data_IF_476904992730
#
_entry.id   IF_476904992730
#
_cell.length_a   1.000
_cell.length_b   1.000
_cell.length_c   1.000
_cell.angle_alpha   90.00
_cell.angle_beta   90.00
_cell.angle_gamma   90.00
#
_symmetry.space_group_name_H-M   'P 1'
#
loop_
_entity.id
_entity.type
_entity.pdbx_description
1 polymer ?
#
# COMPACT_ATOMS: atom_id res chain seq x y z
N UNK A 1 32.64 -44.06 22.83
CA UNK A 1 31.86 -43.24 22.18
C UNK A 1 31.96 -43.37 20.42
N UNK A 2 30.85 -43.29 20.23
CA UNK A 2 30.19 -43.89 18.67
C UNK A 2 30.79 -42.84 17.80
N UNK A 3 31.00 -43.18 16.76
CA UNK A 3 31.75 -42.39 15.36
C UNK A 3 31.24 -40.91 15.48
N UNK A 4 29.54 -41.34 14.90
CA UNK A 4 28.60 -40.67 14.73
C UNK A 4 28.34 -39.16 15.65
N UNK A 5 28.76 -39.19 16.81
CA UNK A 5 29.39 -38.43 17.51
C UNK A 5 30.13 -36.74 17.52
N UNK A 6 30.96 -37.34 16.87
CA UNK A 6 32.60 -36.47 15.65
C UNK A 6 31.87 -35.63 15.34
N UNK A 7 30.97 -36.17 14.00
CA UNK A 7 30.64 -35.46 12.98
C UNK A 7 29.81 -34.79 13.20
N UNK A 8 29.09 -35.02 14.35
CA UNK A 8 28.18 -33.67 14.73
C UNK A 8 28.32 -32.29 15.52
N UNK A 9 29.88 -32.85 16.16
CA UNK A 9 30.67 -31.88 16.75
C UNK A 9 31.27 -30.80 15.72
N UNK A 10 31.63 -31.54 14.56
CA UNK A 10 32.47 -30.74 13.25
C UNK A 10 31.57 -29.53 12.34
N UNK A 11 30.38 -30.93 12.41
CA UNK A 11 29.85 -29.59 11.55
C UNK A 11 28.47 -28.44 11.81
N UNK A 12 28.38 -28.80 13.11
CA UNK A 12 27.58 -27.86 14.03
C UNK A 12 28.39 -26.05 14.02
N UNK A 13 29.78 -26.23 14.32
CA UNK A 13 30.72 -24.96 14.67
C UNK A 13 31.14 -24.26 13.07
N UNK A 14 30.62 -25.15 12.09
CA UNK A 14 31.42 -24.61 10.65
C UNK A 14 29.94 -24.33 9.97
N UNK A 15 28.92 -24.64 9.93
CA UNK A 15 27.52 -23.96 9.85
C UNK A 15 27.43 -22.47 10.70
N UNK A 16 27.49 -22.55 11.79
CA UNK A 16 27.61 -21.01 12.49
C UNK A 16 28.83 -19.90 12.30
N UNK A 17 30.02 -21.11 12.05
CA UNK A 17 30.73 -19.78 11.24
C UNK A 17 30.69 -19.24 9.76
N UNK A 18 29.70 -20.26 8.69
CA UNK A 18 29.49 -19.75 7.42
C UNK A 18 28.36 -19.18 8.31
N UNK A 19 27.42 -19.18 8.59
CA UNK A 19 26.77 -18.30 8.91
C UNK A 19 26.54 -16.52 9.52
N UNK A 20 27.75 -16.95 10.70
CA UNK A 20 28.39 -15.40 11.11
C UNK A 20 29.05 -15.04 9.53
N UNK A 21 29.89 -15.17 8.80
CA UNK A 21 30.32 -14.99 7.84
C UNK A 21 29.73 -14.32 6.69
N UNK A 22 28.49 -15.09 6.06
CA UNK A 22 27.34 -14.70 5.25
C UNK A 22 26.67 -13.35 5.76
N UNK A 23 26.76 -13.36 7.22
CA UNK A 23 25.99 -12.01 7.87
C UNK A 23 26.89 -10.89 8.44
N UNK A 24 28.23 -11.49 8.39
CA UNK A 24 29.49 -10.14 8.51
C UNK A 24 29.41 -9.52 6.78
N UNK A 25 29.48 -10.56 6.39
CA UNK A 25 29.74 -9.74 4.76
C UNK A 25 29.12 -8.86 3.74
N UNK A 26 28.17 -8.60 4.30
CA UNK A 26 26.90 -7.59 4.32
C UNK A 26 26.39 -6.58 4.80
N UNK A 27 27.01 -6.38 6.25
CA UNK A 27 27.61 -5.18 7.27
C UNK A 27 28.44 -4.25 6.89
N UNK A 28 29.75 -4.43 5.94
CA UNK A 28 30.65 -3.36 5.22
C UNK A 28 30.96 -4.02 4.20
N UNK A 29 30.60 -2.99 3.29
CA UNK A 29 31.08 -2.46 1.84
C UNK A 29 31.20 -0.93 1.79
N UNK A 30 32.05 -0.40 2.40
CA UNK A 30 32.45 1.20 2.19
C UNK A 30 32.82 1.52 0.64
N UNK A 31 32.21 2.39 0.63
CA UNK A 31 32.92 2.80 -0.54
C UNK A 31 34.13 2.80 -1.04
N UNK A 32 34.88 2.54 -2.78
CA UNK A 32 35.57 3.00 -3.32
C UNK A 32 34.98 2.05 -4.86
N UNK A 33 35.03 2.90 -6.14
CA UNK A 33 35.38 4.30 -6.18
C UNK A 33 35.64 3.73 -7.85
N UNK A 34 35.65 4.97 -8.61
CA UNK A 34 35.32 5.51 -10.28
C UNK A 34 36.42 4.44 -10.74
N UNK A 35 35.63 3.88 -12.01
CA UNK A 35 36.42 4.23 -13.32
C UNK A 35 35.50 3.89 -14.76
N UNK A 36 35.64 4.62 -15.80
CA UNK A 36 34.95 4.78 -17.09
C UNK A 36 35.56 4.00 -18.11
N UNK A 37 35.15 3.37 -18.42
CA UNK A 37 35.31 3.50 -20.48
C UNK A 37 35.00 2.04 -21.38
N UNK A 38 33.75 2.28 -22.14
CA UNK A 38 33.40 1.58 -23.21
C UNK A 38 34.16 0.45 -24.42
N UNK A 39 33.58 0.21 -25.02
CA UNK A 39 33.92 -0.59 -26.40
C UNK A 39 34.43 -2.38 -26.32
N UNK A 40 33.55 -2.52 -27.43
CA UNK A 40 34.10 -3.96 -27.86
C UNK A 40 33.48 -5.19 -27.71
N UNK A 41 32.72 -5.74 -28.28
CA UNK A 41 32.53 -7.16 -29.66
C UNK A 41 32.70 -8.43 -28.58
N UNK A 42 32.21 -9.66 -28.81
CA UNK A 42 30.88 -9.69 -29.91
C UNK A 42 31.52 -11.23 -29.91
N UNK A 43 29.99 -12.02 -30.14
CA UNK A 43 30.04 -13.16 -30.71
C UNK A 43 28.33 -14.10 -31.04
N UNK A 44 28.52 -14.45 -31.99
CA UNK A 44 27.20 -14.89 -32.53
C UNK A 44 27.17 -16.49 -32.94
N UNK A 45 26.24 -17.14 -33.28
CA UNK A 45 26.33 -18.24 -33.91
C UNK A 45 25.23 -19.07 -32.80
N UNK A 46 24.10 -20.04 -33.71
CA UNK A 46 23.78 -20.38 -35.01
C UNK A 46 22.15 -20.21 -35.07
N UNK A 47 21.94 -20.06 -36.15
CA UNK A 47 20.30 -20.47 -36.73
C UNK A 47 20.53 -21.62 -37.29
N UNK A 48 19.17 -22.76 -37.37
CA UNK A 48 19.10 -23.63 -38.55
C UNK A 48 17.75 -23.41 -38.58
N UNK A 49 17.26 -23.56 -40.14
CA UNK A 49 16.28 -23.78 -41.02
C UNK A 49 15.59 -25.00 -40.90
N UNK A 50 14.34 -25.76 -40.87
CA UNK A 50 13.25 -24.74 -41.32
C UNK A 50 12.44 -26.36 -41.53
N UNK A 51 11.04 -25.76 -41.78
CA UNK A 51 9.95 -27.03 -42.43
C UNK A 51 8.84 -26.33 -42.70
N UNK A 52 8.17 -26.53 -44.13
CA UNK A 52 7.19 -25.32 -44.41
C UNK A 52 6.04 -26.85 -44.79
N UNK A 53 4.95 -26.19 -44.58
CA UNK A 53 3.34 -27.03 -44.94
C UNK A 53 2.36 -25.61 -45.60
N UNK A 54 2.10 -26.00 -46.78
CA UNK A 54 1.29 -25.53 -48.13
C UNK A 54 -0.31 -25.29 -47.06
N UNK A 55 -0.51 -23.85 -47.82
CA UNK A 55 -2.13 -22.86 -46.72
C UNK A 55 -3.21 -23.79 -48.20
N UNK A 56 -4.21 -24.01 -47.25
CA UNK A 56 -5.46 -23.83 -48.59
C UNK A 56 -6.66 -22.59 -48.41
N UNK A 57 -6.78 -22.16 -49.31
CA UNK A 57 -7.63 -20.73 -48.95
C UNK A 57 -8.72 -20.79 -49.40
N UNK A 58 -9.40 -20.28 -48.15
CA UNK A 58 -11.34 -19.98 -47.47
C UNK A 58 -11.01 -18.56 -47.40
N UNK A 59 -11.97 -17.83 -47.94
CA UNK A 59 -12.66 -16.90 -48.48
C UNK A 59 -12.66 -15.87 -47.21
N UNK A 60 -12.21 -14.69 -47.29
CA UNK A 60 -12.23 -13.53 -46.75
C UNK A 60 -13.53 -12.93 -47.06
N UNK A 61 -13.93 -13.07 -45.50
CA UNK A 61 -15.33 -12.30 -45.43
C UNK A 61 -14.93 -10.66 -44.69
N UNK A 62 -15.18 -10.01 -45.52
CA UNK A 62 -14.87 -8.41 -44.87
C UNK A 62 -15.87 -7.96 -44.07
N UNK A 63 -15.44 -8.75 -42.44
CA UNK A 63 -16.27 -7.67 -41.37
C UNK A 63 -15.52 -6.11 -41.02
N UNK A 64 -16.56 -4.99 -41.38
CA UNK A 64 -16.05 -3.88 -41.47
C UNK A 64 -15.55 -3.64 -40.01
N UNK A 65 -14.25 -3.19 -39.51
CA UNK A 65 -14.27 -2.94 -38.33
C UNK A 65 -14.91 -1.72 -37.63
N UNK A 66 -15.45 -2.01 -36.72
CA UNK A 66 -16.07 -0.18 -36.11
C UNK A 66 -14.87 0.38 -35.41
N UNK A 67 -15.62 1.50 -35.22
CA UNK A 67 -14.11 2.31 -34.44
C UNK A 67 -13.96 1.70 -33.29
N UNK A 68 -12.39 1.27 -32.87
CA UNK A 68 -11.89 0.76 -31.69
C UNK A 68 -12.41 1.97 -30.95
N UNK A 69 -13.39 1.62 -30.27
CA UNK A 69 -13.17 2.59 -28.91
C UNK A 69 -12.51 2.46 -27.80
N UNK A 70 -11.52 2.98 -27.39
CA UNK A 70 -10.37 3.19 -26.59
C UNK A 70 -11.26 3.42 -25.27
N UNK A 71 -10.49 2.09 -24.61
CA UNK A 71 -11.20 1.82 -22.96
C UNK A 71 -11.25 3.47 -22.35
N UNK A 72 -12.05 3.88 -22.02
CA UNK A 72 -12.39 4.49 -20.93
C UNK A 72 -11.74 4.72 -19.97
N UNK A 73 -11.67 3.89 -19.60
CA UNK A 73 -10.56 3.30 -18.02
C UNK A 73 -9.24 2.92 -18.24
N UNK A 74 -8.29 3.27 -16.94
CA UNK A 74 -7.23 2.80 -17.51
C UNK A 74 -6.95 1.19 -16.97
N UNK A 75 -5.49 0.34 -17.26
CA UNK A 75 -5.44 -0.84 -16.56
C UNK A 75 -6.00 -1.16 -15.69
N UNK A 76 -5.66 -0.33 -14.47
CA UNK A 76 -6.65 -0.86 -13.00
C UNK A 76 -8.02 -0.87 -12.99
N UNK A 77 -9.11 0.17 -14.08
CA UNK A 77 -10.15 0.45 -13.75
C UNK A 77 -10.40 2.17 -13.56
N UNK A 78 -9.38 2.70 -13.33
CA UNK A 78 -9.92 3.94 -12.94
C UNK A 78 -10.23 5.06 -14.49
N UNK A 79 -10.91 5.85 -14.43
CA UNK A 79 -11.49 6.57 -15.79
C UNK A 79 -10.17 7.12 -16.13
N UNK A 80 -9.97 7.60 -17.36
CA UNK A 80 -8.55 8.63 -18.12
C UNK A 80 -9.02 9.85 -17.85
N UNK A 81 -10.08 10.00 -17.79
CA UNK A 81 -10.45 11.53 -17.21
C UNK A 81 -11.35 11.91 -16.18
N UNK A 82 -10.03 11.89 -15.14
CA UNK A 82 -10.32 12.63 -13.88
C UNK A 82 -10.46 13.85 -13.62
N UNK A 83 -10.09 15.04 -14.10
CA UNK A 83 -10.95 16.46 -13.84
C UNK A 83 -12.05 16.65 -14.53
N UNK A 84 -12.94 15.25 -14.50
CA UNK A 84 -14.23 15.69 -13.90
C UNK A 84 -15.38 16.37 -13.78
N UNK A 85 -16.27 17.19 -13.83
CA UNK A 85 -17.42 17.58 -12.88
C UNK A 85 -18.31 16.13 -12.23
N UNK A 86 -18.28 16.57 -10.66
CA UNK A 86 -19.19 15.63 -10.15
C UNK A 86 -20.26 15.50 -11.24
N UNK A 87 -20.86 13.96 -11.50
CA UNK A 87 -22.21 13.53 -12.22
C UNK A 87 -23.27 14.39 -11.78
N UNK A 88 -24.06 14.82 -12.53
CA UNK A 88 -25.02 15.93 -12.39
C UNK A 88 -26.31 15.26 -11.06
N UNK A 89 -26.06 14.16 -10.96
CA UNK A 89 -27.19 12.95 -9.82
C UNK A 89 -25.99 13.59 -8.08
N UNK A 90 -24.80 13.49 -8.28
CA UNK A 90 -23.94 13.86 -6.92
C UNK A 90 -23.86 15.47 -7.28
N UNK A 91 -24.12 16.10 -8.35
CA UNK A 91 -24.25 17.60 -7.75
C UNK A 91 -25.02 17.88 -7.45
N UNK A 92 -26.43 17.66 -7.66
CA UNK A 92 -27.84 17.99 -7.36
C UNK A 92 -27.77 17.51 -5.74
N UNK A 93 -27.40 16.27 -5.64
CA UNK A 93 -27.30 15.66 -4.16
C UNK A 93 -26.59 16.75 -2.96
N UNK A 94 -25.79 16.50 -3.59
CA UNK A 94 -24.80 17.51 -2.60
C UNK A 94 -24.59 19.34 -2.70
N UNK A 95 -24.80 19.65 -3.66
CA UNK A 95 -24.86 21.32 -4.09
C UNK A 95 -25.67 21.93 -3.54
N UNK A 96 -27.15 21.47 -2.92
CA UNK A 96 -27.42 22.18 -1.50
C UNK A 96 -26.94 22.53 -0.38
N UNK A 97 -25.97 21.81 -0.39
CA UNK A 97 -25.27 22.07 1.48
C UNK A 97 -23.99 23.05 1.51
N UNK A 98 -24.71 23.86 2.29
CA UNK A 98 -23.64 25.07 2.54
C UNK A 98 -22.21 24.27 2.50
N UNK A 99 -21.31 25.67 2.32
CA UNK A 99 -19.33 24.94 2.31
C UNK A 99 -19.27 24.97 3.85
N UNK A 100 -18.78 23.76 4.12
CA UNK A 100 -17.95 22.95 4.89
C UNK A 100 -18.97 22.41 5.97
N UNK A 101 -20.03 21.74 5.92
CA UNK A 101 -20.79 20.72 6.43
C UNK A 101 -20.55 19.85 5.66
N UNK A 102 -20.82 18.46 6.89
CA UNK A 102 -20.52 17.27 6.76
C UNK A 102 -21.32 16.55 5.47
N UNK A 103 -20.57 15.56 4.42
CA UNK A 103 -21.60 15.17 3.24
C UNK A 103 -21.54 13.79 3.49
N UNK A 104 -22.52 13.00 3.89
CA UNK A 104 -23.07 11.71 4.38
C UNK A 104 -22.63 10.89 2.97
N UNK A 105 -21.73 9.60 2.95
CA UNK A 105 -21.28 8.84 1.92
C UNK A 105 -20.71 9.67 0.23
N UNK A 106 -20.49 10.94 0.69
CA UNK A 106 -19.31 11.85 -0.20
C UNK A 106 -18.17 11.18 -0.70
N UNK A 107 -16.99 10.72 -0.17
CA UNK A 107 -16.37 10.21 -0.89
C UNK A 107 -16.40 8.68 -1.27
N UNK A 108 -16.79 7.85 -0.67
CA UNK A 108 -17.73 6.59 -1.15
C UNK A 108 -18.41 6.88 -2.95
N UNK A 109 -19.18 8.25 -3.07
CA UNK A 109 -20.19 8.11 -4.23
C UNK A 109 -18.86 8.66 -5.45
N UNK A 110 -17.69 10.02 -4.72
CA UNK A 110 -16.48 10.04 -5.89
C UNK A 110 -15.70 8.74 -6.24
N UNK A 111 -15.46 7.91 -5.36
CA UNK A 111 -14.75 7.15 -5.45
C UNK A 111 -15.30 5.60 -6.66
N UNK A 112 -16.78 5.75 -6.54
CA UNK A 112 -17.44 4.73 -7.70
C UNK A 112 -17.52 5.59 -8.41
N UNK A 113 -17.83 6.75 -8.92
CA UNK A 113 -17.81 7.76 -9.79
C UNK A 113 -16.08 7.74 -10.89
N UNK A 114 -15.15 7.81 -9.76
CA UNK A 114 -13.63 7.51 -10.72
C UNK A 114 -13.57 5.96 -10.95
N UNK A 115 -13.74 4.72 -10.42
CA UNK A 115 -13.11 3.49 -9.96
C UNK A 115 -15.17 3.22 -9.75
N UNK A 116 -15.06 2.46 -10.84
CA UNK A 116 -16.55 1.57 -11.17
C UNK A 116 -16.65 0.22 -9.89
N UNK A 117 -15.60 -0.36 -9.71
CA UNK A 117 -15.00 -1.43 -8.99
C UNK A 117 -15.07 -1.30 -7.73
N UNK A 118 -14.94 -0.12 -6.96
CA UNK A 118 -15.06 0.13 -5.78
C UNK A 118 -16.47 -0.69 -5.36
N UNK A 119 -16.27 -1.42 -4.11
CA UNK A 119 -17.30 -2.04 -4.02
C UNK A 119 -17.88 -1.26 -2.52
N UNK A 120 -18.98 -1.92 -1.85
CA UNK A 120 -19.64 -1.83 -0.32
C UNK A 120 -18.51 -1.83 0.67
N UNK A 121 -18.61 -1.01 1.90
CA UNK A 121 -17.42 -0.96 2.72
C UNK A 121 -17.23 -2.54 3.34
N UNK A 122 -16.10 -3.00 3.67
CA UNK A 122 -15.68 -3.76 4.58
C UNK A 122 -15.37 -3.10 5.89
N UNK A 123 -16.06 -4.26 6.77
CA UNK A 123 -15.76 -3.75 8.28
C UNK A 123 -13.96 -3.28 8.46
N UNK A 124 -13.59 -2.23 9.07
CA UNK A 124 -12.81 -1.53 9.24
C UNK A 124 -11.36 -2.51 9.76
N UNK A 125 -12.15 -3.14 11.01
CA UNK A 125 -11.06 -3.82 11.63
C UNK A 125 -11.95 -5.84 12.08
N UNK A 126 -10.93 -6.48 12.19
CA UNK A 126 -11.42 -7.95 12.32
C UNK A 126 -12.35 -7.97 13.67
N UNK A 127 -13.38 -8.38 13.88
CA UNK A 127 -14.62 -9.20 14.67
C UNK A 127 -14.10 -10.71 14.97
N UNK A 128 -14.95 -10.78 15.34
CA UNK A 128 -14.80 -12.86 15.99
C UNK A 128 -15.57 -13.33 15.08
N UNK A 129 -16.15 -13.01 13.83
CA UNK A 129 -16.58 -13.27 12.75
C UNK A 129 -15.19 -13.52 11.41
N UNK A 130 -14.38 -12.86 11.63
CA UNK A 130 -13.12 -12.94 10.78
C UNK A 130 -12.98 -14.07 9.90
N UNK A 131 -12.98 -15.23 10.47
CA UNK A 131 -13.17 -16.85 9.67
C UNK A 131 -13.99 -16.66 8.57
N UNK A 132 -15.41 -16.22 8.49
CA UNK A 132 -15.87 -15.71 7.49
C UNK A 132 -15.65 -15.08 6.59
N UNK A 133 -14.48 -14.56 6.45
CA UNK A 133 -13.78 -13.47 5.27
C UNK A 133 -13.10 -14.17 4.40
N UNK A 134 -14.13 -14.90 4.09
CA UNK A 134 -13.18 -15.81 2.53
C UNK A 134 -12.10 -15.27 1.38
N UNK A 135 -12.40 -14.44 1.16
CA UNK A 135 -11.63 -13.28 0.43
C UNK A 135 -10.24 -13.21 0.97
N UNK A 136 -9.79 -12.71 1.87
CA UNK A 136 -8.01 -13.04 2.81
C UNK A 136 -7.99 -14.35 4.17
N UNK A 137 -8.49 -15.04 3.98
CA UNK A 137 -8.19 -16.22 4.99
C UNK A 137 -7.41 -17.14 4.36
N UNK A 138 -7.55 -16.91 3.06
CA UNK A 138 -6.65 -18.10 2.23
C UNK A 138 -4.97 -17.76 2.20
N UNK A 139 -5.06 -16.34 2.09
CA UNK A 139 -3.32 -15.49 2.51
C UNK A 139 -2.74 -15.28 3.52
N UNK A 140 -1.59 -15.69 2.85
CA UNK A 140 -0.22 -15.34 4.64
C UNK A 140 -0.24 -13.57 4.91
N UNK A 141 -0.44 -13.27 6.03
CA UNK A 141 0.28 -12.28 6.19
C UNK A 141 0.86 -11.36 5.12
N UNK A 142 1.22 -9.88 5.37
CA UNK A 142 0.06 -9.33 5.65
C UNK A 142 -1.19 -8.97 4.71
N UNK A 143 -1.40 -9.82 3.56
CA UNK A 143 -2.68 -9.98 3.00
C UNK A 143 -3.50 -11.07 3.46
N UNK A 144 -3.47 -11.47 4.60
CA UNK A 144 -4.51 -12.05 4.81
C UNK A 144 -3.85 -12.52 6.50
N UNK A 145 -4.75 -14.22 7.05
CA UNK A 145 -4.48 -14.31 8.31
C UNK A 145 -4.29 -15.55 8.35
N UNK A 146 -4.17 -16.78 6.78
CA UNK A 146 -3.90 -17.84 6.97
C UNK A 146 -2.94 -18.53 8.09
N UNK A 147 -3.19 -19.41 8.55
CA UNK A 147 -2.22 -19.93 9.58
C UNK A 147 -2.20 -19.45 11.32
N UNK A 148 -2.47 -17.79 11.32
CA UNK A 148 -2.87 -17.32 12.38
C UNK A 148 -3.61 -16.95 13.19
N UNK A 149 -4.66 -17.79 12.71
CA UNK A 149 -6.35 -17.55 13.51
C UNK A 149 -6.30 -17.75 14.92
N UNK A 150 -5.41 -18.75 15.47
CA UNK A 150 -6.13 -18.78 17.52
C UNK A 150 -5.03 -17.58 18.02
N UNK A 151 -4.29 -16.74 16.90
CA UNK A 151 -3.39 -15.79 17.62
C UNK A 151 -4.06 -14.83 17.39
N UNK A 152 -4.95 -14.54 16.56
CA UNK A 152 -6.21 -13.64 16.33
C UNK A 152 -6.96 -13.67 17.08
N UNK A 153 -7.72 -15.28 17.14
CA UNK A 153 -9.08 -15.47 18.56
C UNK A 153 -8.63 -14.68 19.67
N UNK A 154 -7.14 -15.08 20.13
CA UNK A 154 -6.45 -14.64 21.35
C UNK A 154 -6.72 -13.24 21.41
N UNK A 155 -6.14 -12.06 20.63
CA UNK A 155 -5.84 -10.87 20.75
C UNK A 155 -7.96 -10.74 21.00
N UNK A 156 -8.59 -11.05 19.59
CA UNK A 156 -9.82 -10.27 20.14
C UNK A 156 -10.35 -10.83 21.09
N UNK A 157 -10.22 -11.84 21.64
CA UNK A 157 -10.89 -12.58 23.11
C UNK A 157 -10.44 -11.26 24.10
N UNK A 158 -9.11 -10.91 24.22
CA UNK A 158 -9.14 -9.82 25.03
C UNK A 158 -9.05 -8.25 24.31
N UNK A 159 -9.54 -8.11 23.42
CA UNK A 159 -9.42 -6.65 23.37
C UNK A 159 -10.80 -6.05 23.61
N UNK A 160 -11.78 -6.93 23.11
CA UNK A 160 -13.48 -7.10 23.34
C UNK A 160 -13.95 -6.06 22.86
N UNK A 161 -13.44 -4.75 21.98
CA UNK A 161 -14.40 -3.86 21.43
C UNK A 161 -13.29 -4.12 19.85
N UNK A 162 -13.94 -4.22 18.69
CA UNK A 162 -14.17 -4.02 17.38
C UNK A 162 -14.22 -2.82 16.35
N UNK A 163 -14.86 -1.69 17.01
CA UNK A 163 -15.31 -0.36 16.18
C UNK A 163 -14.00 0.51 16.78
N UNK A 164 -14.81 1.46 15.81
CA UNK A 164 -14.06 2.74 16.43
C UNK A 164 -13.93 3.34 17.78
N UNK A 165 -14.99 2.95 18.36
CA UNK A 165 -15.74 3.39 19.46
C UNK A 165 -16.88 4.13 19.51
N UNK A 166 -17.94 3.84 20.32
CA UNK A 166 -19.30 3.94 20.54
C UNK A 166 -19.57 5.83 19.98
N UNK A 167 -18.96 6.43 20.29
CA UNK A 167 -18.90 8.14 19.78
C UNK A 167 -18.62 8.42 18.82
N UNK A 168 -17.47 7.48 17.61
CA UNK A 168 -17.13 8.00 16.41
C UNK A 168 -18.10 6.85 15.62
N UNK A 169 -18.32 5.40 16.50
CA UNK A 169 -18.90 4.80 15.61
C UNK A 169 -20.85 5.22 15.48
N UNK A 170 -21.27 6.03 16.47
CA UNK A 170 -22.43 6.92 16.21
C UNK A 170 -22.40 8.10 15.36
N UNK A 171 -21.58 8.52 14.62
CA UNK A 171 -21.59 9.72 13.78
C UNK A 171 -21.99 9.10 12.63
N UNK A 172 -23.19 10.24 12.27
CA UNK A 172 -23.90 10.16 11.32
C UNK A 172 -23.10 10.34 10.01
N UNK A 173 -21.77 11.77 10.16
CA UNK A 173 -21.04 11.82 9.55
C UNK A 173 -19.66 11.73 10.15
N UNK A 174 -18.90 11.83 9.16
CA UNK A 174 -17.04 11.29 9.29
C UNK A 174 -16.44 12.11 8.50
N UNK A 175 -16.04 12.97 9.24
CA UNK A 175 -14.59 13.91 8.41
C UNK A 175 -13.27 13.16 9.06
N UNK A 176 -12.10 13.27 7.92
CA UNK A 176 -11.27 12.38 8.50
C UNK A 176 -10.09 13.18 7.81
N UNK A 177 -8.88 13.30 8.68
CA UNK A 177 -8.07 14.12 8.74
C UNK A 177 -6.78 12.82 8.51
N UNK A 178 -5.62 11.96 7.11
CA UNK A 178 -5.16 11.40 7.27
C UNK A 178 -3.85 11.95 7.28
N UNK A 179 -2.99 11.69 8.32
CA UNK A 179 -2.14 12.93 8.56
C UNK A 179 -0.87 11.90 8.56
N UNK A 180 0.08 11.74 7.26
CA UNK A 180 1.52 10.83 7.13
C UNK A 180 2.61 11.72 7.50
N UNK A 181 3.68 11.37 7.38
CA UNK A 181 4.93 11.21 8.75
C UNK A 181 6.00 12.38 7.08
N UNK A 182 6.09 12.78 6.58
CA UNK A 182 6.31 13.50 5.01
C UNK A 182 7.15 14.45 5.72
N UNK A 183 8.17 14.88 5.26
CA UNK A 183 8.75 15.58 5.59
C UNK A 183 8.65 17.42 5.27
N UNK A 184 7.60 17.52 4.50
CA UNK A 184 6.61 18.28 4.02
C UNK A 184 6.08 19.38 5.53
N UNK A 185 5.99 18.27 6.40
CA UNK A 185 5.19 18.72 7.72
C UNK A 185 6.74 19.54 8.70
N UNK A 186 7.83 19.36 8.25
CA UNK A 186 8.88 20.16 8.77
C UNK A 186 8.25 21.68 9.41
N UNK A 187 8.33 22.14 10.29
CA UNK A 187 7.91 23.49 10.99
C UNK A 187 6.35 23.80 10.52
N UNK A 188 5.54 23.13 9.92
CA UNK A 188 3.96 23.00 9.70
C UNK A 188 3.49 22.68 10.86
N UNK A 189 2.36 23.51 11.35
CA UNK A 189 1.37 23.59 12.00
C UNK A 189 0.10 23.32 12.04
N UNK A 190 -0.22 21.99 11.58
CA UNK A 190 -1.92 21.61 11.35
C UNK A 190 -3.09 22.46 12.10
N UNK A 191 -2.88 22.49 13.34
CA UNK A 191 -3.71 22.70 14.28
C UNK A 191 -3.75 21.85 15.35
N UNK A 192 -5.11 22.00 16.32
CA UNK A 192 -5.50 21.36 17.82
C UNK A 192 -5.45 19.87 16.82
N UNK A 193 -5.61 18.84 17.86
CA UNK A 193 -5.63 17.21 17.46
C UNK A 193 -6.75 16.42 17.28
N UNK A 194 -7.82 17.02 17.62
CA UNK A 194 -9.10 16.85 18.42
C UNK A 194 -9.77 15.93 17.65
N UNK A 195 -9.37 16.10 15.83
CA UNK A 195 -10.08 15.62 14.85
C UNK A 195 -9.31 14.97 14.01
N UNK A 196 -8.31 14.45 14.34
CA UNK A 196 -7.57 13.52 13.53
C UNK A 196 -7.55 12.01 13.19
N UNK A 197 -7.73 11.16 12.74
CA UNK A 197 -7.47 9.58 12.76
C UNK A 197 -5.29 10.13 12.08
N UNK A 198 -4.87 9.79 13.01
CA UNK A 198 -3.50 9.57 12.63
C UNK A 198 -3.46 8.22 12.86
N UNK A 199 -2.83 8.29 11.29
CA UNK A 199 -2.63 6.98 10.78
C UNK A 199 -0.96 6.40 11.15
N UNK A 200 -0.52 5.34 12.10
CA UNK A 200 0.52 4.88 12.71
C UNK A 200 2.19 5.31 11.71
N UNK A 201 2.51 6.18 12.91
CA UNK A 201 4.03 6.20 12.88
C UNK A 201 4.18 7.19 14.05
N UNK A 202 3.91 7.23 14.83
CA UNK A 202 4.38 8.24 16.42
C UNK A 202 5.58 7.49 16.96
N UNK A 203 6.30 8.26 17.59
CA UNK A 203 7.51 8.10 18.22
C UNK A 203 7.25 7.99 19.31
N UNK A 204 7.53 6.59 20.27
CA UNK A 204 7.88 6.38 21.58
C UNK A 204 9.27 7.02 21.60
N UNK A 205 9.73 7.23 22.36
CA UNK A 205 11.52 7.90 22.46
C UNK A 205 12.16 7.15 22.42
N UNK A 206 12.24 5.82 21.46
CA UNK A 206 13.32 5.41 21.52
C UNK A 206 12.85 3.52 20.31
N UNK A 207 14.19 3.99 19.47
CA UNK A 207 14.02 3.10 18.47
C UNK A 207 13.04 2.27 17.31
N UNK A 208 13.06 2.95 16.23
CA UNK A 208 12.55 1.63 15.51
C UNK A 208 12.30 0.46 15.38
N UNK A 209 11.67 -0.78 15.90
CA UNK A 209 11.30 -2.42 15.95
C UNK A 209 12.15 -2.90 14.67
N UNK A 210 13.14 -2.98 14.61
CA UNK A 210 13.85 -4.09 14.19
C UNK A 210 13.54 -5.56 14.34
N UNK A 211 13.08 -5.93 15.70
CA UNK A 211 12.43 -7.38 15.85
C UNK A 211 10.87 -7.03 16.32
N UNK A 212 10.33 -7.66 16.00
CA UNK A 212 8.56 -7.99 16.35
C UNK A 212 8.56 -7.84 18.07
N UNK A 213 7.43 -6.45 18.20
CA UNK A 213 6.94 -5.92 19.57
C UNK A 213 6.58 -7.12 20.55
N UNK A 214 7.77 -7.01 21.38
CA UNK A 214 7.11 -8.07 22.19
C UNK A 214 6.02 -7.62 23.72
N UNK A 215 5.92 -6.16 23.70
CA UNK A 215 5.01 -5.26 24.30
C UNK A 215 4.64 -4.08 23.43
N UNK A 216 2.84 -4.10 23.95
CA UNK A 216 2.49 -2.32 23.40
C UNK A 216 2.07 -1.67 24.49
N UNK A 217 2.46 -0.70 25.01
CA UNK A 217 2.01 0.34 26.19
C UNK A 217 0.60 0.86 26.14
N UNK A 218 -0.29 -0.25 25.73
CA UNK A 218 -1.99 0.47 25.44
C UNK A 218 -2.55 -1.12 26.36
N UNK A 219 -3.66 -0.67 26.28
CA UNK A 219 -4.75 -1.46 27.14
C UNK A 219 -5.37 -2.18 26.29
N UNK A 220 -5.45 -3.27 26.67
CA UNK A 220 -5.85 -4.57 25.40
C UNK A 220 -7.46 -4.07 24.49
N UNK A 221 -8.50 -3.18 25.32
CA UNK A 221 -9.11 -2.75 25.24
C UNK A 221 -9.15 -1.43 24.20
N UNK A 222 -7.75 -0.92 23.54
CA UNK A 222 -7.39 0.34 22.75
C UNK A 222 -7.08 -0.35 21.67
N UNK A 223 -6.56 -1.91 21.30
CA UNK A 223 -5.91 -2.65 20.52
C UNK A 223 -6.97 -3.08 19.50
N UNK A 224 -7.22 -2.54 18.09
CA UNK A 224 -7.29 -3.27 16.76
C UNK A 224 -6.64 -4.05 15.87
N UNK A 225 -7.41 -5.23 15.02
CA UNK A 225 -6.31 -5.70 14.24
C UNK A 225 -7.44 -5.17 12.96
N UNK A 226 -6.22 -4.84 11.88
CA UNK A 226 -6.76 -4.13 10.65
C UNK A 226 -7.40 -5.30 9.96
N UNK A 227 -8.45 -5.29 9.45
CA UNK A 227 -9.27 -6.14 8.45
C UNK A 227 -7.87 -5.98 6.81
N UNK A 228 -7.31 -7.30 6.79
CA UNK A 228 -6.42 -7.23 5.94
C UNK A 228 -6.88 -7.25 4.09
N UNK A 229 -8.14 -6.84 4.03
CA UNK A 229 -8.88 -6.79 3.31
C UNK A 229 -8.41 -5.38 2.30
N UNK A 230 -8.08 -4.75 3.17
CA UNK A 230 -7.44 -2.95 2.49
C UNK A 230 -6.05 -3.34 2.22
N UNK A 231 -5.39 -3.71 2.85
CA UNK A 231 -3.99 -4.18 3.04
C UNK A 231 -4.48 -5.04 0.85
N UNK A 232 -4.51 -5.95 0.81
CA UNK A 232 -5.08 -6.21 -0.89
C UNK A 232 -5.77 -5.10 -1.63
N UNK A 233 -6.73 -4.19 -1.25
CA UNK A 233 -7.36 -3.90 -2.08
C UNK A 233 -6.06 -2.40 -2.30
N UNK A 234 -5.97 -1.69 -1.49
CA UNK A 234 -4.55 -0.97 -1.68
C UNK A 234 -3.47 -1.34 -2.70
N UNK A 235 -2.77 -2.44 -2.38
CA UNK A 235 -2.06 -3.29 -2.99
C UNK A 235 -2.54 -3.71 -4.39
N UNK A 236 -3.55 -4.47 -4.93
CA UNK A 236 -4.06 -4.71 -5.84
C UNK A 236 -4.80 -4.67 -6.93
N UNK A 237 -6.16 -3.64 -6.16
CA UNK A 237 -6.91 -2.83 -7.01
C UNK A 237 -6.47 -1.50 -7.29
N UNK A 238 -5.98 -0.81 -6.16
CA UNK A 238 -5.82 0.62 -6.59
C UNK A 238 -4.43 0.95 -7.26
N UNK A 239 -3.38 0.27 -6.74
CA UNK A 239 -2.13 0.60 -6.85
C UNK A 239 -1.60 -0.25 -8.30
N UNK A 240 -2.51 -1.75 -8.14
CA UNK A 240 -1.59 -2.42 -9.38
C UNK A 240 -0.55 -3.06 -8.88
N UNK A 241 0.09 -2.97 -8.14
CA UNK A 241 1.09 -4.05 -7.61
C UNK A 241 0.94 -5.90 -7.76
N UNK A 242 2.38 -6.19 -8.35
CA UNK A 242 2.08 -7.63 -8.31
C UNK A 242 1.92 -8.43 -7.33
N UNK A 243 0.71 -9.57 -7.68
CA UNK A 243 0.11 -10.11 -6.66
C UNK A 243 0.74 -11.39 -5.97
N UNK A 244 1.95 -12.02 -7.02
CA UNK A 244 2.79 -13.20 -6.23
C UNK A 244 2.38 -13.91 -5.08
N UNK A 245 0.86 -14.49 -6.16
CA UNK A 245 -0.06 -15.75 -5.10
C UNK A 245 -0.28 -15.51 -3.53
N UNK A 246 -0.41 -13.34 -3.44
CA UNK A 246 -0.64 -13.54 -1.87
C UNK A 246 0.63 -13.48 -1.64
N UNK A 247 1.92 -13.34 -1.44
CA UNK A 247 3.37 -13.64 -0.90
C UNK A 247 4.03 -12.50 -0.91
N UNK A 248 4.65 -11.73 0.29
CA UNK A 248 5.34 -10.79 -0.02
C UNK A 248 6.68 -11.29 -0.62
N UNK A 249 7.05 -9.60 -1.37
CA UNK A 249 8.15 -9.30 -2.42
C UNK A 249 8.24 -8.26 -2.95
N UNK A 250 8.75 -8.48 -4.15
CA UNK A 250 9.89 -6.81 -4.30
C UNK A 250 8.63 -6.16 -5.09
N UNK A 251 8.64 -4.91 -4.00
CA UNK A 251 7.86 -3.68 -4.44
C UNK A 251 6.45 -4.17 -4.33
N UNK A 252 5.71 -5.39 -3.79
CA UNK A 252 4.12 -5.49 -3.48
C UNK A 252 3.13 -4.83 -1.80
N UNK A 253 4.00 -4.40 -1.46
CA UNK A 253 3.97 -3.98 -0.19
C UNK A 253 3.12 -2.43 -0.28
N UNK A 254 2.54 -2.04 0.00
CA UNK A 254 1.89 -0.97 -0.25
C UNK A 254 2.48 -0.34 1.32
N UNK A 255 2.59 0.95 0.99
CA UNK A 255 3.15 2.44 2.43
C UNK A 255 1.90 2.17 3.35
N UNK A 256 2.07 1.94 4.76
CA UNK A 256 0.63 2.13 6.32
C UNK A 256 -0.03 3.24 5.34
N UNK A 257 0.70 4.69 4.80
CA UNK A 257 -0.10 5.77 4.53
C UNK A 257 -1.39 5.91 3.30
N UNK A 258 -0.60 4.51 2.26
CA UNK A 258 -1.70 4.32 1.07
C UNK A 258 -2.65 3.71 1.88
N UNK A 259 -2.52 2.33 2.95
CA UNK A 259 -3.23 1.55 3.63
C UNK A 259 -4.51 2.62 4.03
N UNK A 260 -4.05 3.86 4.77
CA UNK A 260 -4.74 4.04 5.59
C UNK A 260 -5.96 5.29 5.12
N UNK A 261 -5.10 5.84 3.91
CA UNK A 261 -6.02 6.35 2.75
C UNK A 261 -7.34 5.34 2.21
N UNK A 262 -6.85 4.43 2.35
CA UNK A 262 -7.78 2.80 1.78
C UNK A 262 -8.52 2.98 2.58
N UNK A 263 -8.22 2.80 3.77
CA UNK A 263 -8.91 2.37 4.82
C UNK A 263 -10.38 3.92 4.52
N UNK A 264 -10.15 4.97 5.11
CA UNK A 264 -10.67 6.54 4.80
C UNK A 264 -11.55 6.32 4.17
N UNK A 265 -11.40 6.05 2.65
CA UNK A 265 -12.22 5.86 1.24
C UNK A 265 -13.41 5.14 1.92
N UNK A 266 -13.36 4.19 2.85
CA UNK A 266 -14.45 3.31 2.57
C UNK A 266 -15.26 3.82 4.36
N UNK A 267 -14.73 4.25 5.05
CA UNK A 267 -15.16 4.56 6.54
C UNK A 267 -15.50 5.72 6.71
N UNK A 268 -15.49 6.89 5.99
CA UNK A 268 -15.28 8.17 6.23
C UNK A 268 -16.12 9.34 4.79
N UNK A 269 -16.49 10.17 5.62
CA UNK A 269 -17.91 10.55 4.24
C UNK A 269 -17.37 11.87 3.76
N UNK A 270 -16.15 12.13 3.76
CA UNK A 270 -14.79 13.31 4.12
C UNK A 270 -13.03 12.84 4.32
N UNK A 271 -12.45 12.80 3.39
CA UNK A 271 -11.25 13.03 3.34
C UNK A 271 -10.35 13.78 3.19
N UNK A 272 -9.52 14.38 3.82
CA UNK A 272 -8.24 15.35 4.00
C UNK A 272 -6.97 14.41 4.39
N UNK A 273 -6.19 14.67 3.75
CA UNK A 273 -4.65 14.55 3.76
C UNK A 273 -3.42 15.97 3.77
N UNK A 274 -2.57 15.09 4.92
CA UNK A 274 -2.00 15.95 5.07
C UNK A 274 -0.57 15.77 5.47
N UNK A 275 1.03 15.74 4.82
CA UNK A 275 1.97 15.07 5.19
C UNK A 275 2.33 14.03 3.78
N UNK A 276 1.64 13.98 3.07
CA UNK A 276 1.87 12.84 1.79
C UNK A 276 2.92 13.53 1.00
N UNK A 277 3.27 12.77 -0.32
CA UNK A 277 3.73 12.40 -1.32
C UNK A 277 5.86 12.37 -1.45
N UNK A 278 6.36 12.22 -1.90
CA UNK A 278 7.52 11.99 -2.19
C UNK A 278 7.82 13.27 -3.34
N UNK A 279 8.79 14.66 -2.58
CA UNK A 279 9.84 15.03 -4.18
C UNK A 279 10.66 14.70 -4.34
N UNK A 280 11.07 13.68 -5.28
CA UNK A 280 11.97 13.37 -5.82
C UNK A 280 12.89 14.24 -6.44
N UNK A 281 12.55 15.26 -6.51
CA UNK A 281 13.28 16.53 -6.88
C UNK A 281 14.18 17.30 -6.02
N UNK A 282 13.97 16.95 -4.72
CA UNK A 282 14.24 17.51 -3.61
C UNK A 282 15.34 16.28 -2.61
N UNK A 283 16.43 15.44 -3.34
CA UNK A 283 16.62 14.19 -3.06
C UNK A 283 17.68 14.28 -1.31
N UNK A 284 17.73 15.82 -1.29
CA UNK A 284 18.41 16.08 -0.05
C UNK A 284 17.26 16.74 1.65
N UNK A 285 15.83 16.78 1.01
CA UNK A 285 15.07 16.85 1.83
C UNK A 285 15.22 16.03 2.84
N UNK A 286 14.42 16.09 3.86
CA UNK A 286 13.96 15.33 4.75
C UNK A 286 12.95 14.27 4.51
N UNK A 287 12.96 13.13 4.58
CA UNK A 287 11.86 12.06 4.21
C UNK A 287 11.20 12.13 5.01
N UNK A 288 10.84 12.21 6.60
CA UNK A 288 9.86 12.34 7.15
C UNK A 288 10.24 13.60 7.80
N UNK A 289 9.39 14.40 8.61
CA UNK A 289 9.70 15.46 9.49
C UNK A 289 10.12 15.95 10.57
N UNK A 290 10.49 14.64 11.63
CA UNK A 290 11.13 14.12 12.79
C UNK A 290 12.63 13.89 12.35
N UNK A 291 12.91 13.30 11.49
CA UNK A 291 14.46 12.93 11.59
C UNK A 291 14.98 13.29 10.06
N UNK A 292 16.66 12.77 10.12
CA UNK A 292 17.43 13.51 9.17
C UNK A 292 17.49 12.86 7.90
N UNK A 293 16.59 11.50 8.00
CA UNK A 293 17.19 10.10 6.62
C UNK A 293 16.28 11.54 5.37
N UNK A 294 17.08 11.14 4.16
CA UNK A 294 17.22 12.05 3.39
C UNK A 294 16.19 11.46 2.19
N UNK A 295 15.10 12.31 2.02
CA UNK A 295 14.32 11.43 1.07
C UNK A 295 14.90 10.55 -0.27
N UNK A 296 16.11 10.59 -0.38
CA UNK A 296 17.03 9.64 -1.19
C UNK A 296 16.95 8.26 -1.50
N UNK A 297 16.70 8.16 0.49
CA UNK A 297 16.71 6.57 0.67
C UNK A 297 15.83 5.85 0.22
N UNK A 298 14.26 6.70 0.08
CA UNK A 298 12.75 5.92 -0.47
C UNK A 298 12.90 5.19 -2.06
N UNK A 299 13.76 5.35 -2.18
CA UNK A 299 14.53 5.10 -4.01
C UNK A 299 15.07 3.99 -3.96
N UNK A 300 15.82 3.08 -2.46
CA UNK A 300 16.53 1.84 -2.23
C UNK A 300 15.39 1.49 -1.63
N UNK A 301 14.00 1.43 -1.50
CA UNK A 301 13.24 0.59 -0.77
C UNK A 301 12.89 -0.33 -2.08
N UNK A 302 13.08 -1.57 -1.17
CA UNK A 302 13.20 -3.03 -2.22
C UNK A 302 11.48 -3.47 -2.13
N UNK A 303 10.33 -2.87 -1.06
CA UNK A 303 9.12 -3.09 -0.09
C UNK A 303 8.39 -2.60 -1.29
N UNK A 304 8.33 -1.25 -1.40
CA UNK A 304 7.32 -0.29 -1.83
C UNK A 304 7.39 0.00 -3.04
N UNK A 305 6.68 0.03 -4.01
CA UNK A 305 6.60 0.47 -5.07
C UNK A 305 6.36 2.51 -5.48
N UNK A 306 6.79 3.34 -4.74
CA UNK A 306 7.20 4.42 -4.73
C UNK A 306 6.17 5.29 -5.42
N UNK A 307 6.32 5.09 -6.58
CA UNK A 307 5.75 5.52 -8.26
C UNK A 307 4.85 4.80 -8.53
N UNK A 308 4.22 4.14 -8.26
CA UNK A 308 2.76 3.72 -8.61
C UNK A 308 2.07 4.49 -7.76
N UNK A 309 2.51 4.42 -5.87
CA UNK A 309 1.47 4.59 -4.90
C UNK A 309 1.36 5.85 -5.11
N UNK A 310 2.67 7.08 -5.55
CA UNK A 310 2.49 8.45 -6.23
C UNK A 310 1.34 8.70 -7.52
N UNK A 311 1.66 8.17 -8.03
CA UNK A 311 0.44 8.13 -9.06
C UNK A 311 -0.96 7.38 -8.32
N UNK A 312 -1.55 6.54 -8.15
CA UNK A 312 -2.66 6.34 -7.39
C UNK A 312 -3.04 7.72 -6.38
N UNK A 313 -2.02 8.12 -5.41
CA UNK A 313 -2.45 9.54 -4.91
C UNK A 313 -3.00 10.67 -6.19
N UNK A 314 -2.13 10.66 -6.97
CA UNK A 314 -2.42 11.83 -7.94
C UNK A 314 -3.70 11.84 -8.46
N UNK A 315 -3.90 10.53 -8.62
CA UNK A 315 -5.98 10.20 -9.32
C UNK A 315 -6.83 10.66 -8.49
N UNK A 316 -6.66 10.34 -6.76
CA UNK A 316 -7.67 10.92 -5.82
C UNK A 316 -7.43 12.09 -5.81
N UNK A 317 -6.29 12.95 -6.01
CA UNK A 317 -6.30 14.47 -5.73
C UNK A 317 -6.84 15.51 -6.67
N UNK A 318 -6.39 14.89 -8.11
CA UNK A 318 -6.87 15.06 -9.58
C UNK A 318 -8.89 15.04 -9.30
N UNK A 319 -9.11 13.98 -9.08
CA UNK A 319 -10.44 13.37 -8.97
C UNK A 319 -11.28 14.46 -7.97
N UNK A 320 -10.79 15.26 -6.82
CA UNK A 320 -11.01 15.85 -5.69
C UNK A 320 -12.17 14.69 -4.82
N UNK A 321 -11.59 13.31 -5.02
CA UNK A 321 -11.85 12.35 -4.27
C UNK A 321 -11.23 12.92 -2.43
N UNK A 322 -10.46 12.81 -2.32
CA UNK A 322 -9.61 13.55 -1.51
C UNK A 322 -8.88 15.00 -1.46
N UNK A 323 -8.36 15.42 -0.36
CA UNK A 323 -7.99 17.18 -0.70
C UNK A 323 -6.68 16.55 0.38
N UNK A 324 -5.66 17.29 -0.89
CA UNK A 324 -4.65 17.33 -0.17
C UNK A 324 -4.32 18.74 0.58
N UNK A 325 -4.02 18.77 1.92
CA UNK A 325 -3.67 20.32 2.88
C UNK A 325 -2.18 20.71 2.98
N UNK A 326 -1.52 19.63 2.19
CA UNK A 326 -0.17 20.43 2.14
C UNK A 326 0.36 20.29 0.90
N UNK A 327 -0.02 20.13 -0.27
CA UNK A 327 0.24 20.00 -1.74
C UNK A 327 1.35 19.73 -1.86
N UNK A 328 1.51 18.13 -1.22
CA UNK A 328 2.55 17.19 -1.37
C UNK A 328 2.52 15.95 -2.39
N UNK A 329 1.47 16.16 -3.20
CA UNK A 329 0.67 14.95 -4.06
C UNK A 329 1.19 15.63 -5.32
#
# INVERSE_FOLDING_TARGET
MKPTHKLLFVLCPMLVLGFIYYSSGKLHLPVWGQKSQNDAEGTAVALTKGAEVKRIPELETEIPVGPIVGSVYDKQGFLLQLDTKLPPELAYKYGNLSEGVCKPGYTAAKMTNIYPKFMKPAPLFLDRNFKRLAKVSNYLPPFGFKTQERIIDSILTATKNYGLGEELDSLSCKKCIIVGNGGILFNKSLGPPDRRIRCCCERGVEGFWKSVAHYVPREPTEIRILNPYFIQEAAFQFIGLPFNNGLMGKGNIPTLGTVAITMALHNCDEVAVAGFGYDMNTPHAPLHYYETVKMSAIKESWTHNISKEKEFLRKLVKSKVITDLTHGI
#
